data_IF_292904836144
#
_entry.id   IF_292904836144
#
_cell.length_a   1.000
_cell.length_b   1.000
_cell.length_c   1.000
_cell.angle_alpha   90.00
_cell.angle_beta   90.00
_cell.angle_gamma   90.00
#
_symmetry.space_group_name_H-M   'P 1'
#
loop_
_entity.id
_entity.type
_entity.pdbx_description
1 polymer ?
#
# COMPACT_ATOMS: atom_id res chain seq x y z
N UNK A 1 -22.47 -30.01 24.20
CA UNK A 1 -21.29 -28.99 24.25
C UNK A 1 -20.00 -29.58 23.75
N UNK A 2 -19.99 -30.89 23.90
CA UNK A 2 -17.95 -31.21 23.32
C UNK A 2 -18.31 -30.59 21.80
N UNK A 3 -18.97 -31.16 20.59
CA UNK A 3 -19.14 -30.89 19.28
C UNK A 3 -18.78 -29.71 18.92
N UNK A 4 -19.41 -28.86 19.60
CA UNK A 4 -19.35 -27.25 19.44
C UNK A 4 -17.57 -26.79 19.53
N UNK A 5 -17.37 -26.80 21.10
CA UNK A 5 -15.71 -27.16 21.25
C UNK A 5 -14.83 -27.98 20.84
N UNK A 6 -15.30 -28.82 19.63
CA UNK A 6 -14.00 -29.34 18.71
C UNK A 6 -14.22 -28.68 17.54
N UNK A 7 -15.44 -27.88 17.23
CA UNK A 7 -15.90 -26.95 15.99
C UNK A 7 -14.58 -25.56 16.41
N UNK A 8 -14.49 -25.10 17.14
CA UNK A 8 -14.36 -24.20 17.79
C UNK A 8 -12.62 -24.29 17.72
N UNK A 9 -12.02 -25.45 18.37
CA UNK A 9 -10.69 -25.59 18.41
C UNK A 9 -9.94 -25.73 16.93
N UNK A 10 -10.98 -26.69 15.65
CA UNK A 10 -10.63 -26.51 14.74
C UNK A 10 -10.18 -25.31 13.53
N UNK A 11 -11.59 -24.54 14.06
CA UNK A 11 -11.63 -23.28 13.31
C UNK A 11 -10.10 -22.36 14.02
N UNK A 12 -10.59 -22.50 15.49
CA UNK A 12 -9.19 -22.20 15.83
C UNK A 12 -7.21 -22.15 14.85
N UNK A 13 -7.45 -23.49 15.02
CA UNK A 13 -6.07 -23.77 14.63
C UNK A 13 -6.18 -24.13 13.18
N UNK A 14 -7.17 -23.49 12.46
CA UNK A 14 -6.95 -23.20 10.90
C UNK A 14 -6.42 -21.90 10.73
N UNK A 15 -7.09 -21.12 11.72
CA UNK A 15 -6.53 -19.47 11.88
C UNK A 15 -5.03 -19.27 12.02
N UNK A 16 -4.54 -20.29 12.83
CA UNK A 16 -2.93 -20.07 12.96
C UNK A 16 -2.10 -21.25 12.05
N UNK A 17 -3.14 -21.76 10.84
CA UNK A 17 -1.94 -21.91 10.02
C UNK A 17 -1.53 -21.35 9.04
N UNK A 18 0.31 -21.58 8.17
CA UNK A 18 0.12 -20.57 7.37
C UNK A 18 -0.67 -20.80 5.90
N UNK A 19 -0.97 -20.20 5.41
CA UNK A 19 -1.79 -20.47 4.32
C UNK A 19 -1.03 -19.66 2.79
N UNK A 20 -0.13 -19.11 3.01
CA UNK A 20 0.83 -18.23 2.11
C UNK A 20 1.88 -19.50 1.30
N UNK A 21 1.68 -19.08 0.21
CA UNK A 21 2.55 -19.89 -0.94
C UNK A 21 3.85 -20.03 0.05
N UNK A 22 4.86 -21.04 -0.51
CA UNK A 22 6.15 -20.61 -0.20
C UNK A 22 6.81 -19.77 -1.52
N UNK A 23 7.94 -19.33 -0.96
CA UNK A 23 8.73 -18.31 -2.27
C UNK A 23 9.82 -19.07 -2.25
N UNK A 24 10.67 -19.30 -3.48
CA UNK A 24 11.93 -19.76 -3.73
C UNK A 24 12.89 -18.12 -2.69
N UNK A 25 14.25 -18.91 -2.07
CA UNK A 25 15.35 -18.52 -2.04
C UNK A 25 15.41 -16.92 -2.80
N UNK A 26 15.85 -17.47 -4.02
CA UNK A 26 15.94 -16.04 -4.90
C UNK A 26 14.70 -15.13 -4.67
N UNK A 27 13.44 -15.54 -4.88
CA UNK A 27 12.70 -14.93 -5.36
C UNK A 27 12.39 -13.35 -4.27
N UNK A 28 12.61 -13.95 -2.56
CA UNK A 28 12.53 -13.61 -1.31
C UNK A 28 13.59 -12.56 -1.32
N UNK A 29 14.36 -12.56 -1.50
CA UNK A 29 15.97 -11.62 -1.95
C UNK A 29 16.06 -10.86 -3.00
N UNK A 30 15.77 -11.01 -3.91
CA UNK A 30 14.82 -10.33 -5.10
C UNK A 30 14.05 -9.09 -4.46
N UNK A 31 12.72 -9.68 -4.55
CA UNK A 31 11.78 -8.75 -3.75
C UNK A 31 12.35 -8.31 -2.94
N UNK A 32 13.11 -8.45 -1.87
CA UNK A 32 13.18 -7.67 -0.58
C UNK A 32 14.94 -6.68 -0.89
N UNK A 33 15.47 -6.86 -1.85
CA UNK A 33 16.25 -6.01 -2.70
C UNK A 33 15.72 -5.08 -3.44
N UNK A 34 14.43 -5.17 -4.52
CA UNK A 34 13.99 -4.27 -5.19
C UNK A 34 13.11 -3.24 -4.39
N UNK A 35 12.57 -3.60 -3.06
CA UNK A 35 11.79 -2.73 -2.05
C UNK A 35 12.99 -2.03 -1.25
N UNK A 36 14.32 -2.62 -1.03
CA UNK A 36 15.24 -1.34 -0.67
C UNK A 36 15.53 -0.35 -1.31
N UNK A 37 15.64 -0.62 -2.83
CA UNK A 37 16.36 -0.07 -3.88
C UNK A 37 15.19 0.95 -4.13
N UNK A 38 14.01 0.58 -4.21
CA UNK A 38 13.07 2.00 -4.34
C UNK A 38 12.76 2.72 -3.24
N UNK A 39 12.44 2.16 -2.13
CA UNK A 39 12.61 3.19 -0.53
C UNK A 39 13.78 3.92 -0.80
N UNK A 40 14.82 3.54 -1.13
CA UNK A 40 16.29 4.10 -1.38
C UNK A 40 16.08 5.20 -2.11
N UNK A 41 15.45 5.24 -2.99
CA UNK A 41 15.41 5.93 -4.19
C UNK A 41 14.50 7.44 -4.08
N UNK A 42 13.61 6.87 -3.62
CA UNK A 42 12.45 7.69 -2.96
C UNK A 42 12.96 8.74 -1.77
N UNK A 43 14.05 7.85 -0.53
CA UNK A 43 14.48 8.81 0.00
C UNK A 43 15.26 9.96 -0.22
N UNK A 44 16.84 9.30 -1.49
CA UNK A 44 17.79 10.34 -2.20
C UNK A 44 16.52 10.99 -2.75
N UNK A 45 15.72 11.15 -3.40
CA UNK A 45 15.43 12.26 -3.89
C UNK A 45 14.40 12.66 -3.19
N UNK A 46 14.21 12.37 -2.25
CA UNK A 46 13.12 13.83 -1.22
C UNK A 46 14.90 14.89 -1.20
N UNK A 47 15.94 14.04 -0.14
CA UNK A 47 16.39 15.22 0.13
C UNK A 47 17.51 15.80 -0.92
N UNK A 48 17.27 15.44 -2.40
CA UNK A 48 17.53 16.23 -3.67
C UNK A 48 16.66 17.18 -3.97
N UNK A 49 15.56 17.06 -4.15
CA UNK A 49 14.40 17.97 -4.30
C UNK A 49 14.22 18.76 -3.13
N UNK A 50 14.09 18.52 -2.01
CA UNK A 50 13.82 19.22 -0.90
C UNK A 50 12.26 19.16 -0.71
N UNK A 51 11.50 18.36 -0.73
CA UNK A 51 10.14 17.81 -0.34
C UNK A 51 9.93 16.32 -0.39
N UNK A 52 9.30 15.95 0.94
CA UNK A 52 8.98 14.45 0.83
C UNK A 52 8.80 13.46 -0.44
N UNK A 53 9.17 12.74 -0.63
CA UNK A 53 8.72 11.51 -1.40
C UNK A 53 8.83 9.97 -0.83
N UNK A 54 9.04 10.28 0.58
CA UNK A 54 9.33 8.76 1.04
C UNK A 54 7.48 8.52 2.09
N UNK A 55 6.95 7.63 1.94
CA UNK A 55 5.76 7.61 2.61
C UNK A 55 5.81 6.04 3.29
N UNK A 56 5.12 5.50 4.39
CA UNK A 56 5.21 5.09 5.11
C UNK A 56 4.19 4.02 4.17
N UNK A 57 3.28 4.11 3.24
CA UNK A 57 2.47 3.15 2.42
C UNK A 57 2.93 2.58 1.35
N UNK A 58 4.21 3.27 0.88
CA UNK A 58 4.83 2.91 -0.10
C UNK A 58 5.53 1.60 0.62
N UNK A 59 6.33 1.45 1.44
CA UNK A 59 6.72 0.12 1.62
C UNK A 59 5.86 -0.94 1.83
N UNK A 60 4.37 -1.04 2.55
CA UNK A 60 3.59 -2.05 2.48
C UNK A 60 3.03 -2.12 0.52
N UNK A 61 3.25 -0.88 -0.50
CA UNK A 61 3.30 -1.12 -1.49
C UNK A 61 4.15 -1.90 -2.71
N UNK A 62 5.37 -1.89 -1.91
CA UNK A 62 6.43 -2.41 -2.39
C UNK A 62 6.26 -4.21 -1.92
N UNK A 63 5.77 -4.10 -0.92
CA UNK A 63 5.08 -6.00 -0.82
C UNK A 63 4.43 -6.29 -1.59
N UNK A 64 3.29 -5.42 -2.34
CA UNK A 64 2.16 -5.69 -3.36
C UNK A 64 2.84 -5.71 -4.53
N UNK A 65 3.98 -4.95 -4.85
CA UNK A 65 4.03 -4.86 -6.45
C UNK A 65 5.35 -5.82 -7.00
N UNK A 66 6.04 -6.18 -5.65
CA UNK A 66 7.03 -7.21 -5.83
C UNK A 66 6.90 -8.98 -5.62
N UNK A 67 6.60 -9.20 -3.92
CA UNK A 67 5.67 -10.75 -3.52
C UNK A 67 4.94 -11.28 -4.23
N UNK A 68 3.90 -9.56 -4.25
CA UNK A 68 2.65 -10.75 -4.90
C UNK A 68 1.95 -9.96 -6.72
N UNK A 69 2.69 -9.70 -7.29
CA UNK A 69 2.61 -9.00 -8.70
C UNK A 69 1.25 -9.13 -9.50
N UNK A 70 0.99 -10.35 -9.05
CA UNK A 70 -0.34 -10.58 -9.82
C UNK A 70 -1.61 -10.75 -8.75
N UNK A 71 -1.49 -10.29 -7.73
CA UNK A 71 -2.97 -9.36 -7.11
C UNK A 71 -3.59 -8.23 -7.47
N UNK A 72 -4.85 -8.18 -7.87
CA UNK A 72 -6.25 -7.46 -8.34
C UNK A 72 -5.75 -5.99 -7.53
N UNK A 73 -4.89 -6.23 -6.26
CA UNK A 73 -5.36 -4.76 -5.38
C UNK A 73 -3.15 -4.30 -5.87
N UNK A 74 -2.63 -4.99 -6.49
CA UNK A 74 -1.26 -4.51 -7.01
C UNK A 74 -1.42 -4.06 -8.77
N UNK A 75 -2.62 -3.70 -8.97
CA UNK A 75 -2.28 -3.41 -10.68
C UNK A 75 -2.40 -1.70 -10.03
N UNK A 76 -1.36 -1.23 -11.51
CA UNK A 76 -1.18 -0.06 -11.51
C UNK A 76 -2.29 1.45 -11.05
N UNK A 77 -3.41 0.74 -11.65
CA UNK A 77 -4.43 1.46 -11.48
C UNK A 77 -5.05 1.61 -10.51
N UNK A 78 -5.06 0.78 -8.95
CA UNK A 78 -5.46 0.40 -8.00
C UNK A 78 -3.77 1.06 -7.03
N UNK A 79 -2.58 0.81 -7.78
CA UNK A 79 -2.17 1.82 -6.67
C UNK A 79 -2.31 3.26 -6.46
N UNK A 80 -2.31 3.95 -8.14
CA UNK A 80 -2.13 5.18 -8.35
C UNK A 80 -3.86 5.79 -7.47
N UNK A 81 -4.82 5.11 -8.14
CA UNK A 81 -6.26 5.63 -7.79
C UNK A 81 -6.45 5.35 -6.33
N UNK A 82 -5.90 4.71 -5.74
CA UNK A 82 -5.98 4.06 -4.44
C UNK A 82 -5.61 5.12 -3.18
N UNK A 83 -4.20 5.65 -3.66
CA UNK A 83 -3.27 6.43 -3.41
C UNK A 83 -4.02 8.18 -3.21
N UNK A 84 -4.31 8.21 -4.53
CA UNK A 84 -4.75 9.27 -4.48
C UNK A 84 -6.60 9.62 -3.99
N UNK A 85 -7.10 8.65 -3.48
CA UNK A 85 -8.18 8.74 -3.27
C UNK A 85 -8.50 8.65 -2.03
N UNK A 86 -7.64 8.34 -1.10
CA UNK A 86 -7.35 7.93 0.43
C UNK A 86 -6.46 9.75 1.26
N UNK A 87 -5.51 10.59 -0.25
CA UNK A 87 -4.98 11.19 0.50
C UNK A 87 -6.53 12.70 0.10
N UNK A 88 -7.12 12.53 -0.93
CA UNK A 88 -8.44 13.48 -1.01
C UNK A 88 -9.28 13.64 0.06
N UNK A 89 -9.62 12.13 0.67
CA UNK A 89 -10.62 11.93 1.73
C UNK A 89 -9.63 12.31 2.83
N UNK A 90 -8.72 12.49 2.84
CA UNK A 90 -7.89 12.40 4.23
C UNK A 90 -7.75 14.57 4.25
N UNK A 91 -7.25 15.45 2.99
CA UNK A 91 -7.31 16.56 3.01
C UNK A 91 -8.48 17.92 2.82
N UNK A 92 -9.79 16.39 2.33
CA UNK A 92 -11.35 16.74 2.78
C UNK A 92 -11.34 17.26 4.02
N UNK A 93 -10.87 15.95 4.64
CA UNK A 93 -11.56 16.23 6.05
C UNK A 93 -10.55 17.20 7.40
N UNK A 94 -9.03 17.26 7.19
CA UNK A 94 -8.34 17.84 7.88
C UNK A 94 -9.00 19.16 7.61
N UNK A 95 -9.02 19.75 6.32
CA UNK A 95 -9.67 21.07 5.93
C UNK A 95 -10.72 21.55 6.26
N UNK A 96 -11.49 20.47 6.90
CA UNK A 96 -13.17 21.04 7.31
C UNK A 96 -13.56 20.60 8.77
N UNK A 97 -13.01 19.60 9.24
CA UNK A 97 -13.37 19.04 10.72
C UNK A 97 -11.58 19.18 11.25
N UNK A 98 -12.04 19.37 12.55
CA UNK A 98 -10.86 19.37 13.46
C UNK A 98 -10.43 17.83 13.75
N UNK A 99 -8.95 17.91 13.89
CA UNK A 99 -8.36 16.65 14.27
C UNK A 99 -8.43 15.76 15.31
N UNK A 100 -9.48 14.92 15.12
CA UNK A 100 -9.96 14.01 16.22
C UNK A 100 -10.37 12.65 15.97
N UNK A 101 -10.18 11.76 17.05
CA UNK A 101 -10.33 10.44 16.74
C UNK A 101 -11.13 9.62 15.89
N UNK A 102 -12.47 10.47 15.61
CA UNK A 102 -13.79 10.22 15.13
C UNK A 102 -13.99 11.04 13.33
N UNK A 103 -12.90 12.16 13.31
CA UNK A 103 -12.75 12.60 11.85
C UNK A 103 -11.59 11.79 11.28
N UNK A 104 -10.68 10.89 12.02
CA UNK A 104 -9.81 10.55 11.18
C UNK A 104 -10.42 9.30 10.54
N UNK A 105 -11.31 8.75 11.94
CA UNK A 105 -11.99 7.53 11.85
C UNK A 105 -12.95 7.86 10.24
N UNK A 106 -13.76 8.57 10.30
CA UNK A 106 -14.54 9.13 9.36
C UNK A 106 -13.90 9.31 8.05
N UNK A 107 -12.71 9.94 7.68
CA UNK A 107 -11.66 9.82 6.58
C UNK A 107 -11.18 8.54 5.97
N UNK A 108 -10.42 7.88 6.88
CA UNK A 108 -10.57 6.69 6.52
C UNK A 108 -11.39 5.63 5.82
N UNK A 109 -12.50 5.65 6.68
CA UNK A 109 -14.01 4.64 6.29
C UNK A 109 -14.10 5.28 4.91
N UNK A 110 -14.74 6.57 4.71
CA UNK A 110 -14.91 6.98 3.21
C UNK A 110 -13.88 6.88 2.43
N UNK A 111 -12.33 6.79 2.47
CA UNK A 111 -11.50 6.33 1.64
C UNK A 111 -11.26 4.94 1.21
N UNK A 112 -12.24 3.97 2.07
CA UNK A 112 -11.86 3.01 1.94
C UNK A 112 -12.95 2.44 0.69
N UNK A 113 -14.32 3.16 1.80
CA UNK A 113 -15.71 3.11 0.58
C UNK A 113 -15.62 3.20 -0.78
N UNK A 114 -14.59 4.42 -0.67
CA UNK A 114 -14.85 4.84 -2.30
C UNK A 114 -13.65 4.01 -3.09
N UNK A 115 -12.52 3.52 -2.44
CA UNK A 115 -11.95 2.58 -3.18
C UNK A 115 -12.96 1.36 -3.86
N UNK A 116 -13.20 0.80 -2.75
CA UNK A 116 -14.33 -0.15 -2.89
C UNK A 116 -15.37 0.41 -3.97
N UNK A 117 -16.03 0.98 -3.70
CA UNK A 117 -17.17 1.46 -4.79
C UNK A 117 -16.31 1.49 -6.23
N UNK A 118 -15.49 2.61 -6.71
CA UNK A 118 -14.61 2.45 -7.83
C UNK A 118 -13.76 0.93 -8.15
N UNK A 119 -13.61 0.53 -7.45
CA UNK A 119 -12.85 -1.30 -7.88
C UNK A 119 -11.18 -0.55 -7.68
N UNK A 120 -10.89 0.72 -7.01
CA UNK A 120 -9.66 0.79 -7.43
C UNK A 120 -8.84 0.75 -6.07
N UNK A 121 -9.17 -0.87 -5.00
CA UNK A 121 -8.80 -0.94 -4.03
C UNK A 121 -7.19 -1.55 -3.68
N UNK A 122 -6.50 -0.47 -3.22
CA UNK A 122 -5.21 -0.60 -2.62
C UNK A 122 -4.94 -0.58 -1.01
N UNK A 123 -4.95 -1.76 -0.44
CA UNK A 123 -4.43 -1.41 0.89
C UNK A 123 -4.01 -0.66 1.65
N UNK A 124 -2.79 -0.87 1.54
CA UNK A 124 -1.58 0.23 1.79
C UNK A 124 -1.84 1.78 1.41
N UNK A 125 -2.93 2.11 1.04
CA UNK A 125 -3.45 3.54 1.25
C UNK A 125 -4.39 3.90 1.77
N UNK A 126 -5.10 2.78 2.70
CA UNK A 126 -5.81 3.31 3.75
C UNK A 126 -5.60 3.80 4.68
N UNK A 127 -4.27 3.80 5.12
CA UNK A 127 -3.52 4.62 6.21
C UNK A 127 -3.13 6.00 5.83
N UNK A 128 -3.67 6.69 4.21
CA UNK A 128 -2.78 7.95 4.54
C UNK A 128 -3.63 8.84 4.81
N UNK A 129 -4.89 8.92 5.14
CA UNK A 129 -5.78 10.11 5.69
C UNK A 129 -5.73 9.87 7.12
N UNK A 130 -4.81 9.06 7.95
CA UNK A 130 -4.32 8.97 9.32
C UNK A 130 -2.80 10.67 9.55
N UNK A 131 -2.11 9.70 8.23
CA UNK A 131 -1.09 10.32 8.29
C UNK A 131 -1.34 11.53 7.86
N UNK A 132 -2.19 11.93 6.93
CA UNK A 132 -2.63 13.80 6.54
C UNK A 132 -3.03 14.37 7.41
N UNK A 133 -4.11 13.71 8.10
CA UNK A 133 -4.36 14.50 9.91
C UNK A 133 -3.51 14.81 10.43
N UNK A 134 -3.07 13.72 11.19
CA UNK A 134 -2.02 13.55 12.22
C UNK A 134 -1.16 14.79 11.89
N UNK A 135 -0.23 15.01 10.91
CA UNK A 135 0.96 15.75 10.63
C UNK A 135 0.32 17.09 9.90
N UNK A 136 -0.85 17.04 9.83
CA UNK A 136 -1.61 18.50 9.51
C UNK A 136 -1.17 18.84 7.68
N UNK A 137 -1.24 18.08 7.26
CA UNK A 137 -0.59 17.86 5.72
C UNK A 137 -1.79 19.02 4.74
N UNK A 138 -1.04 19.49 3.55
CA UNK A 138 -1.96 20.05 2.65
C UNK A 138 -2.15 19.83 1.19
N UNK A 139 -3.25 19.89 0.38
CA UNK A 139 -2.84 19.90 -1.07
C UNK A 139 -2.25 19.66 -1.63
N UNK A 140 -0.69 20.76 -1.49
CA UNK A 140 0.25 20.04 -1.78
C UNK A 140 0.44 18.59 -2.22
N UNK A 141 0.31 17.95 -0.77
CA UNK A 141 0.76 16.55 -0.20
C UNK A 141 0.36 15.69 -1.33
N UNK A 142 -1.11 15.96 -2.03
CA UNK A 142 -1.76 15.12 -3.22
C UNK A 142 -0.56 14.79 -3.92
N UNK A 143 -0.17 15.84 -4.53
CA UNK A 143 1.13 16.14 -5.59
C UNK A 143 2.24 15.13 -5.24
N UNK A 144 2.94 16.01 -3.97
CA UNK A 144 4.13 15.31 -3.75
C UNK A 144 3.92 15.28 -2.29
N UNK A 145 4.02 14.04 -1.49
CA UNK A 145 4.49 12.50 -1.95
C UNK A 145 3.70 11.78 -2.94
N UNK A 146 2.50 11.88 -2.74
CA UNK A 146 1.08 10.44 -3.17
C UNK A 146 1.25 10.69 -4.42
N UNK A 147 1.13 11.37 -5.52
CA UNK A 147 1.08 10.98 -6.87
C UNK A 147 2.48 10.85 -7.31
N UNK A 148 3.21 11.39 -7.58
CA UNK A 148 4.40 10.85 -8.05
C UNK A 148 5.05 10.27 -7.23
N UNK A 149 5.00 9.39 -5.66
CA UNK A 149 5.55 8.59 -5.54
C UNK A 149 4.77 7.50 -6.09
N UNK A 150 3.26 7.59 -6.01
CA UNK A 150 2.74 6.51 -6.35
C UNK A 150 3.19 6.15 -7.81
N UNK A 151 3.01 6.87 -8.44
CA UNK A 151 3.51 6.74 -10.09
C UNK A 151 5.15 6.14 -10.15
N UNK A 152 6.03 6.59 -9.54
CA UNK A 152 7.46 5.82 -9.06
C UNK A 152 7.79 4.28 -8.65
N UNK A 153 6.60 4.18 -7.98
CA UNK A 153 6.79 2.83 -6.81
C UNK A 153 6.06 1.66 -7.93
N UNK A 154 4.19 2.21 -8.84
CA UNK A 154 4.23 1.67 -9.89
C UNK A 154 5.21 1.37 -11.07
N UNK A 155 6.40 1.99 -11.45
CA UNK A 155 6.92 2.38 -12.51
C UNK A 155 8.21 0.97 -12.46
N UNK A 156 8.47 1.29 -11.15
CA UNK A 156 9.54 0.07 -10.86
C UNK A 156 9.12 -1.15 -10.53
N UNK A 157 7.53 -1.09 -9.84
CA UNK A 157 6.83 -2.61 -10.00
C UNK A 157 6.54 -3.40 -11.36
N UNK A 158 6.59 -2.54 -12.47
CA UNK A 158 6.47 -2.67 -13.72
C UNK A 158 7.69 -3.13 -14.73
N UNK A 159 8.90 -2.26 -14.27
CA UNK A 159 10.01 -2.47 -14.66
C UNK A 159 10.93 -3.87 -14.09
N UNK A 160 10.16 -4.64 -12.67
CA UNK A 160 10.39 -5.77 -12.37
C UNK A 160 10.06 -6.69 -13.03
N UNK A 161 8.81 -6.43 -12.99
CA UNK A 161 7.69 -7.38 -13.82
C UNK A 161 8.54 -7.70 -15.19
N UNK A 162 8.62 -6.87 -15.54
CA UNK A 162 9.33 -7.08 -16.93
C UNK A 162 10.33 -7.86 -17.09
N UNK A 163 11.05 -7.32 -16.24
CA UNK A 163 12.90 -8.14 -15.95
C UNK A 163 12.52 -9.89 -15.73
N UNK A 164 11.81 -9.80 -14.49
CA UNK A 164 11.41 -10.92 -14.19
C UNK A 164 10.60 -12.10 -15.18
N UNK A 165 9.96 -11.65 -15.98
CA UNK A 165 9.15 -12.53 -17.34
C UNK A 165 10.66 -13.06 -18.30
N UNK A 166 11.12 -11.95 -18.61
CA UNK A 166 12.34 -12.30 -19.40
C UNK A 166 13.78 -12.95 -18.69
N UNK A 167 14.10 -13.48 -17.57
CA UNK A 167 14.64 -14.16 -17.01
C UNK A 167 13.72 -15.38 -16.57
N UNK A 168 12.71 -15.62 -17.14
CA UNK A 168 11.91 -16.73 -16.75
C UNK A 168 11.85 -17.41 -15.50
N UNK A 169 11.83 -16.19 -14.41
CA UNK A 169 12.25 -16.94 -12.59
C UNK A 169 10.45 -16.87 -12.55
N UNK A 170 9.81 -16.23 -14.01
CA UNK A 170 8.02 -16.37 -12.80
C UNK A 170 7.23 -17.35 -13.91
N UNK A 171 6.91 -18.55 -13.42
CA UNK A 171 5.84 -19.14 -13.88
C UNK A 171 4.56 -19.27 -13.67
#
# INVERSE_FOLDING_TARGET
VIPALRSVGRALRRSFTRTQPRFSIPAILLSGFASMVVIALLGFFSDVVGHPLLMASFGASCVLEFVLPKAPVSQPINVIGGHMISAVAGLTVVTTMPTQWWSMSLATGVAIMVMVFLRVLHPPAAGIPLIIMLDGETWSYLLTPVVIGAIFVTMCGALYRWGMKKARMVR
#
